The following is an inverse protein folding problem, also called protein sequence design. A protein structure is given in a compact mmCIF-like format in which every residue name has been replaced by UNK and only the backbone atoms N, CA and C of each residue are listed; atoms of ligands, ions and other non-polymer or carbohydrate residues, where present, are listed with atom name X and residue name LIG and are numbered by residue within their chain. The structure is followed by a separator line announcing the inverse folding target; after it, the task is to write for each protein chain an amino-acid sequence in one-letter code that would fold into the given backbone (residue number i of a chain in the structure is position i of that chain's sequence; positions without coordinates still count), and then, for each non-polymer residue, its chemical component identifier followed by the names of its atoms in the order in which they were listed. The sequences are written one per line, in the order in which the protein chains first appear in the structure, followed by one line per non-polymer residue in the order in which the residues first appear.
data_IF_866180269598
#
_entry.id   IF_866180269598
#
_cell.length_a   1.000
_cell.length_b   1.000
_cell.length_c   1.000
_cell.angle_alpha   90.00
_cell.angle_beta   90.00
_cell.angle_gamma   90.00
#
_symmetry.space_group_name_H-M   'P 1'
#
loop_
_entity.id
_entity.type
_entity.pdbx_description
1 polymer ?
#
# COMPACT_ATOMS: atom_id res chain seq x y z
N UNK A 1 -2.11 18.46 -30.23
CA UNK A 1 -2.17 17.94 -29.00
C UNK A 1 -2.92 17.91 -28.20
N UNK A 2 -2.46 19.55 -27.35
CA UNK A 2 -3.22 19.95 -26.54
C UNK A 2 -4.46 21.81 -26.95
N UNK A 3 -5.52 21.46 -25.86
CA UNK A 3 -6.20 23.01 -26.12
C UNK A 3 -5.54 23.65 -24.79
N UNK A 4 -4.93 24.89 -24.99
CA UNK A 4 -5.58 25.59 -23.74
C UNK A 4 -6.49 26.30 -23.16
N UNK A 5 -6.68 25.71 -22.15
CA UNK A 5 -8.29 26.24 -21.57
C UNK A 5 -8.47 28.05 -21.63
N UNK A 6 -8.39 28.65 -22.94
CA UNK A 6 -8.58 29.93 -23.03
C UNK A 6 -9.76 29.94 -22.96
N UNK A 7 -10.59 29.54 -21.02
CA UNK A 7 -11.41 30.44 -20.88
C UNK A 7 -11.16 32.11 -21.08
N UNK A 8 -12.07 32.93 -22.13
CA UNK A 8 -11.70 33.60 -22.34
C UNK A 8 -10.95 35.06 -21.34
N UNK A 9 -11.18 34.85 -20.07
CA UNK A 9 -11.14 35.81 -18.49
C UNK A 9 -10.58 35.26 -17.75
N UNK A 10 -9.93 33.67 -18.02
CA UNK A 10 -9.27 33.66 -16.28
C UNK A 10 -8.17 31.89 -16.86
N UNK A 11 -7.36 32.06 -16.75
CA UNK A 11 -6.30 31.02 -16.62
C UNK A 11 -7.05 30.38 -14.85
N UNK A 12 -6.31 28.95 -14.88
CA UNK A 12 -6.18 28.25 -13.66
C UNK A 12 -5.40 29.52 -12.87
N UNK A 13 -5.90 29.70 -11.45
CA UNK A 13 -4.62 30.58 -10.97
C UNK A 13 -3.97 29.73 -10.01
N UNK A 14 -3.52 29.53 -10.29
CA UNK A 14 -2.05 28.64 -9.08
C UNK A 14 -0.96 29.99 -8.95
N UNK A 15 0.07 29.16 -7.60
CA UNK A 15 0.92 30.03 -7.54
C UNK A 15 1.90 28.94 -8.16
N UNK A 16 2.60 30.54 -8.67
CA UNK A 16 3.94 29.94 -9.47
C UNK A 16 5.13 29.64 -8.25
N UNK A 17 5.56 28.99 -8.61
CA UNK A 17 6.52 28.02 -7.92
C UNK A 17 8.28 27.49 -8.13
N UNK A 18 8.27 28.58 -9.10
CA UNK A 18 9.54 28.33 -10.13
C UNK A 18 9.52 27.53 -11.09
N UNK A 19 10.87 27.20 -11.93
CA UNK A 19 11.23 26.31 -13.06
C UNK A 19 11.34 25.06 -12.54
N UNK A 20 11.28 23.81 -13.16
CA UNK A 20 12.22 22.77 -13.29
C UNK A 20 12.84 21.90 -14.20
N UNK A 21 13.38 21.07 -13.93
CA UNK A 21 13.96 19.94 -15.15
C UNK A 21 12.88 18.88 -15.27
N UNK A 22 11.85 18.74 -15.77
CA UNK A 22 11.13 17.48 -15.97
C UNK A 22 11.84 16.08 -16.15
N UNK A 23 11.90 15.22 -15.32
CA UNK A 23 12.66 13.96 -14.91
C UNK A 23 11.48 13.20 -15.04
N UNK A 24 10.40 13.17 -14.44
CA UNK A 24 9.20 12.32 -14.55
C UNK A 24 7.49 12.54 -14.78
N UNK A 25 7.03 11.81 -15.08
CA UNK A 25 5.44 12.08 -15.40
C UNK A 25 4.77 11.42 -14.42
N UNK A 26 3.78 11.93 -13.84
CA UNK A 26 3.14 11.60 -12.43
C UNK A 26 1.63 11.85 -13.53
N UNK A 27 0.93 10.27 -13.55
CA UNK A 27 -0.59 10.16 -13.66
C UNK A 27 -1.41 10.25 -12.55
N UNK A 28 -2.43 11.06 -12.57
CA UNK A 28 -3.26 10.88 -11.52
C UNK A 28 -4.47 10.79 -12.10
N UNK A 29 -5.76 10.32 -11.33
CA UNK A 29 -7.12 10.25 -11.87
C UNK A 29 -7.77 11.16 -10.99
N UNK A 30 -9.20 11.91 -11.58
CA UNK A 30 -10.10 12.48 -10.45
C UNK A 30 -10.98 11.97 -9.80
N UNK A 31 -10.98 10.61 -9.70
CA UNK A 31 -11.26 9.82 -8.90
C UNK A 31 -13.14 10.05 -8.34
N UNK A 32 -13.83 10.07 -10.05
CA UNK A 32 -14.82 10.29 -10.18
C UNK A 32 -15.65 11.65 -11.06
N UNK A 33 -14.33 12.72 -10.18
CA UNK A 33 -15.15 13.97 -10.46
C UNK A 33 -15.31 14.77 -12.06
N UNK A 34 -16.23 14.95 -12.65
CA UNK A 34 -16.34 15.29 -13.71
C UNK A 34 -15.81 16.70 -14.51
N UNK A 35 -14.85 17.39 -15.44
CA UNK A 35 -14.18 18.47 -15.72
C UNK A 35 -14.25 19.47 -14.88
N UNK A 36 -15.86 19.97 -15.14
CA UNK A 36 -16.05 21.96 -14.30
C UNK A 36 -15.66 21.31 -12.42
N UNK A 37 -15.76 20.17 -12.29
CA UNK A 37 -15.38 19.90 -10.54
C UNK A 37 -14.30 19.60 -10.38
N UNK A 38 -13.44 19.27 -11.19
CA UNK A 38 -12.45 18.78 -10.84
C UNK A 38 -11.61 20.68 -10.90
N UNK A 39 -12.09 21.14 -12.17
CA UNK A 39 -11.15 22.34 -12.34
C UNK A 39 -11.32 23.15 -10.73
N UNK A 40 -12.62 23.33 -10.15
CA UNK A 40 -12.41 24.04 -9.09
C UNK A 40 -12.97 23.36 -7.92
N UNK A 41 -12.12 21.96 -8.25
CA UNK A 41 -11.28 21.03 -6.65
C UNK A 41 -9.71 21.63 -6.49
N UNK A 42 -9.19 21.63 -7.76
CA UNK A 42 -8.00 22.39 -8.29
C UNK A 42 -7.56 23.93 -7.77
N UNK A 43 -8.39 24.64 -7.85
CA UNK A 43 -8.60 25.94 -7.71
C UNK A 43 -8.95 26.00 -5.96
N UNK A 44 -9.81 25.38 -5.63
CA UNK A 44 -9.73 25.28 -4.17
C UNK A 44 -8.93 25.40 -3.31
N UNK A 45 -8.49 24.11 -3.69
CA UNK A 45 -7.00 23.25 -3.11
C UNK A 45 -5.91 24.01 -3.46
N UNK A 46 -5.91 24.94 -4.01
CA UNK A 46 -4.59 25.05 -4.82
C UNK A 46 -3.52 24.43 -5.31
N UNK A 47 -4.10 23.26 -5.88
CA UNK A 47 -3.26 22.39 -6.74
C UNK A 47 -3.13 22.89 -7.96
N UNK A 48 -1.79 22.66 -8.18
CA UNK A 48 -0.63 22.86 -9.37
C UNK A 48 -0.98 21.73 -10.34
N UNK A 49 -1.66 21.15 -11.44
CA UNK A 49 -1.67 19.73 -12.23
C UNK A 49 -1.12 20.77 -13.83
N UNK A 50 -0.31 20.32 -14.56
CA UNK A 50 0.49 20.25 -16.07
C UNK A 50 -1.07 20.33 -16.75
N UNK A 51 -1.79 19.30 -17.00
CA UNK A 51 -2.42 18.95 -17.62
C UNK A 51 -3.66 17.86 -17.16
N UNK A 52 -4.67 18.12 -18.21
CA UNK A 52 -6.07 17.40 -17.28
C UNK A 52 -6.53 16.80 -18.98
N UNK A 53 -6.74 15.61 -18.96
CA UNK A 53 -7.42 14.99 -19.98
C UNK A 53 -9.01 14.33 -19.71
N UNK A 54 -10.01 15.31 -20.45
CA UNK A 54 -11.20 14.74 -19.77
C UNK A 54 -11.49 13.47 -20.76
N UNK A 55 -13.06 12.90 -20.44
CA UNK A 55 -13.24 11.57 -20.46
C UNK A 55 -13.44 11.57 -22.15
N UNK A 56 -14.01 12.45 -22.99
CA UNK A 56 -14.31 12.69 -24.53
C UNK A 56 -12.81 12.46 -25.11
N UNK A 57 -11.52 12.22 -24.34
CA UNK A 57 -10.33 12.22 -25.13
C UNK A 57 -9.61 13.91 -25.68
N UNK A 58 -10.29 15.18 -25.26
CA UNK A 58 -9.45 16.30 -25.00
C UNK A 58 -8.96 16.77 -24.28
N UNK A 59 -7.69 16.89 -24.37
CA UNK A 59 -6.50 17.06 -23.52
C UNK A 59 -6.48 18.83 -23.36
N UNK A 60 -5.64 19.19 -22.05
CA UNK A 60 -5.93 20.76 -21.57
C UNK A 60 -4.70 20.86 -20.97
N UNK A 61 -4.00 22.12 -21.35
CA UNK A 61 -2.91 22.05 -20.37
C UNK A 61 -3.40 23.44 -19.60
N UNK A 62 -3.08 22.87 -17.87
CA UNK A 62 -3.77 24.00 -16.98
C UNK A 62 -2.94 25.03 -16.30
N UNK A 63 -1.75 24.80 -16.70
CA UNK A 63 -0.74 25.82 -16.28
C UNK A 63 -0.16 25.84 -17.31
N UNK A 64 0.58 27.37 -17.08
CA UNK A 64 1.14 28.34 -18.35
C UNK A 64 2.63 27.76 -19.39
N UNK A 65 3.27 26.78 -18.40
CA UNK A 65 4.62 26.11 -19.32
C UNK A 65 4.23 25.13 -18.40
N UNK A 66 4.82 23.78 -19.00
CA UNK A 66 5.12 22.26 -18.61
C UNK A 66 6.29 22.21 -17.58
N UNK A 67 7.21 23.26 -17.89
CA UNK A 67 8.18 22.81 -16.83
C UNK A 67 8.43 23.97 -15.55
N UNK A 68 7.11 24.16 -15.43
CA UNK A 68 7.12 24.69 -14.04
C UNK A 68 6.41 23.91 -13.01
N UNK A 69 7.42 24.46 -11.64
CA UNK A 69 6.66 23.22 -10.84
C UNK A 69 5.51 22.88 -10.15
N UNK A 70 5.11 22.04 -10.08
CA UNK A 70 3.37 21.51 -9.52
C UNK A 70 3.32 20.93 -8.12
N UNK A 71 2.30 20.84 -8.00
CA UNK A 71 2.24 21.12 -6.61
C UNK A 71 1.21 20.23 -6.77
N UNK A 72 1.17 18.21 -6.62
CA UNK A 72 0.22 17.59 -6.62
C UNK A 72 0.40 15.83 -6.27
N UNK A 73 1.81 16.50 -5.63
CA UNK A 73 2.56 14.78 -4.91
C UNK A 73 4.08 14.68 -4.46
N UNK A 74 3.84 14.84 -3.45
CA UNK A 74 4.87 14.73 -2.52
C UNK A 74 5.69 14.15 -2.78
N UNK A 75 7.51 15.10 -3.02
CA UNK A 75 8.50 14.36 -3.79
C UNK A 75 8.36 14.35 -5.50
N UNK A 76 8.03 14.51 -5.60
CA UNK A 76 7.79 14.78 -7.19
C UNK A 76 7.51 16.15 -7.59
N UNK A 77 6.87 16.81 -7.25
CA UNK A 77 6.14 18.51 -7.85
C UNK A 77 7.53 19.14 -8.05
N UNK A 78 8.74 19.18 -7.59
CA UNK A 78 9.98 19.35 -8.63
C UNK A 78 10.58 19.19 -9.81
N UNK A 79 9.95 18.13 -10.18
CA UNK A 79 10.67 17.67 -11.08
C UNK A 79 9.69 16.66 -11.97
N UNK A 80 8.47 16.74 -11.89
CA UNK A 80 7.53 15.68 -12.86
C UNK A 80 6.50 16.66 -13.52
N UNK A 81 6.15 16.36 -14.45
CA UNK A 81 4.89 16.93 -15.35
C UNK A 81 3.92 16.30 -14.50
N UNK A 82 2.93 16.48 -14.25
CA UNK A 82 1.56 16.08 -13.58
C UNK A 82 0.53 16.38 -14.52
N UNK A 83 -0.17 14.90 -14.95
CA UNK A 83 -1.12 14.44 -16.12
C UNK A 83 -2.18 13.85 -15.31
N UNK A 84 -3.57 14.46 -15.32
CA UNK A 84 -4.79 13.68 -14.39
C UNK A 84 -5.63 13.75 -15.75
N UNK A 85 -6.04 12.48 -15.62
CA UNK A 85 -7.49 11.89 -16.24
C UNK A 85 -8.86 11.99 -15.47
N UNK A 86 -9.65 12.79 -16.35
CA UNK A 86 -11.22 12.59 -15.60
C UNK A 86 -12.15 11.50 -15.72
N UNK A 87 -12.39 11.16 -14.51
CA UNK A 87 -13.08 10.32 -14.10
C UNK A 87 -12.92 9.53 -13.13
N UNK A 88 -13.54 7.98 -13.22
CA UNK A 88 -13.12 7.01 -11.61
C UNK A 88 -12.19 6.49 -11.71
N UNK A 89 -11.58 5.06 -11.64
CA UNK A 89 -10.08 4.29 -11.35
C UNK A 89 -10.46 3.01 -11.79
N UNK A 90 -9.29 2.54 -12.52
CA UNK A 90 -9.24 0.76 -12.71
C UNK A 90 -9.68 1.11 -13.77
N UNK A 91 -11.09 0.36 -14.09
CA UNK A 91 -11.89 -0.56 -14.79
C UNK A 91 -12.68 0.73 -15.68
N UNK A 92 -13.26 1.81 -15.54
CA UNK A 92 -14.05 2.77 -15.80
C UNK A 92 -13.03 3.78 -16.93
N UNK A 93 -11.59 3.86 -16.31
CA UNK A 93 -10.70 4.32 -17.53
C UNK A 93 -10.35 3.21 -18.40
N UNK A 94 -10.06 2.63 -18.06
CA UNK A 94 -9.48 1.09 -19.14
C UNK A 94 -10.34 1.01 -20.33
N UNK A 95 -12.16 1.19 -20.05
CA UNK A 95 -13.24 0.91 -20.69
C UNK A 95 -13.17 2.19 -21.80
N UNK A 96 -12.38 2.92 -21.18
CA UNK A 96 -12.54 4.66 -21.87
C UNK A 96 -11.59 4.38 -23.21
N UNK A 97 -11.53 3.54 -24.11
CA UNK A 97 -10.59 3.38 -25.25
C UNK A 97 -10.13 5.05 -25.59
N UNK A 98 -10.98 6.24 -25.87
CA UNK A 98 -10.29 7.35 -26.42
C UNK A 98 -9.93 8.35 -25.58
N UNK A 99 -10.22 7.78 -24.24
CA UNK A 99 -9.71 8.95 -23.39
C UNK A 99 -8.55 8.24 -23.04
N UNK A 100 -8.19 7.04 -23.00
CA UNK A 100 -7.20 6.12 -22.73
C UNK A 100 -5.65 6.56 -23.70
N UNK A 101 -6.40 6.58 -25.52
CA UNK A 101 -5.91 6.78 -26.66
C UNK A 101 -4.92 8.31 -26.60
N UNK A 102 -6.27 9.12 -26.20
CA UNK A 102 -5.63 10.46 -25.76
C UNK A 102 -4.49 10.96 -24.79
N UNK A 103 -4.33 9.98 -23.61
CA UNK A 103 -3.56 9.86 -22.67
C UNK A 103 -2.08 9.25 -23.01
N UNK A 104 -2.20 8.25 -23.96
CA UNK A 104 -0.97 7.30 -24.45
C UNK A 104 -0.28 8.71 -25.02
N UNK A 105 -1.55 9.61 -26.25
CA UNK A 105 -0.64 10.11 -27.21
C UNK A 105 -0.18 11.26 -26.29
N UNK A 106 -0.86 12.07 -25.60
CA UNK A 106 -0.19 13.48 -24.70
C UNK A 106 1.20 12.47 -23.51
N UNK A 107 1.38 11.39 -22.97
CA UNK A 107 2.49 10.96 -22.77
C UNK A 107 4.00 11.27 -23.11
N UNK A 108 3.22 10.13 -24.30
CA UNK A 108 4.48 10.06 -25.06
C UNK A 108 5.16 11.43 -25.71
N UNK A 109 4.21 12.24 -26.39
CA UNK A 109 4.60 13.38 -26.41
C UNK A 109 5.46 14.32 -25.41
N UNK A 110 5.00 14.48 -24.49
CA UNK A 110 6.11 14.89 -22.99
C UNK A 110 6.95 13.86 -22.84
N UNK A 111 6.77 12.90 -22.85
CA UNK A 111 8.28 12.05 -22.56
C UNK A 111 8.94 12.00 -23.55
N UNK A 112 8.65 12.03 -24.77
CA UNK A 112 9.48 12.62 -26.13
C UNK A 112 10.13 13.90 -26.18
N UNK A 113 9.78 15.54 -25.23
CA UNK A 113 9.68 16.46 -25.55
C UNK A 113 11.39 16.69 -23.98
N UNK A 114 10.97 16.10 -23.20
CA UNK A 114 11.58 16.32 -21.94
C UNK A 114 12.73 15.30 -22.14
N UNK A 115 12.49 13.65 -22.78
CA UNK A 115 13.66 12.65 -22.18
C UNK A 115 13.46 12.36 -21.43
N UNK A 116 12.31 12.25 -20.73
CA UNK A 116 11.85 11.12 -19.89
C UNK A 116 11.85 9.97 -20.28
N UNK A 117 12.66 9.13 -19.44
CA UNK A 117 12.46 7.37 -19.75
C UNK A 117 10.81 6.79 -19.31
N UNK A 118 10.50 6.13 -20.55
CA UNK A 118 9.02 5.99 -21.22
C UNK A 118 8.81 4.27 -19.34
N UNK A 119 9.57 4.42 -18.83
CA UNK A 119 9.21 3.03 -17.58
C UNK A 119 9.07 3.49 -16.05
N UNK A 120 8.53 2.54 -15.47
CA UNK A 120 8.40 3.06 -13.69
C UNK A 120 9.36 2.30 -12.63
N UNK A 121 10.63 1.83 -13.62
CA UNK A 121 11.82 1.54 -12.60
C UNK A 121 12.35 1.82 -11.37
N UNK A 122 12.65 3.25 -11.38
CA UNK A 122 13.61 3.92 -11.10
C UNK A 122 12.94 5.60 -10.42
N UNK A 123 12.23 5.33 -9.57
CA UNK A 123 11.69 6.90 -9.49
C UNK A 123 12.79 8.19 -8.68
N UNK A 124 13.74 7.73 -8.49
CA UNK A 124 14.92 8.59 -8.14
C UNK A 124 15.47 9.19 -9.42
N UNK A 125 15.32 8.24 -10.46
CA UNK A 125 16.12 8.33 -12.04
C UNK A 125 15.01 9.09 -12.56
N UNK A 126 13.96 9.21 -12.26
CA UNK A 126 12.55 9.53 -13.29
C UNK A 126 12.29 8.79 -14.05
N UNK A 127 10.84 8.99 -15.04
CA UNK A 127 10.12 7.31 -15.22
C UNK A 127 8.96 8.33 -15.67
N UNK A 128 8.19 7.45 -15.79
CA UNK A 128 6.12 7.57 -16.05
C UNK A 128 5.60 6.67 -14.53
N UNK A 129 4.97 7.11 -13.48
CA UNK A 129 4.91 6.69 -12.30
C UNK A 129 3.03 7.23 -12.13
N UNK A 130 2.74 6.24 -11.13
CA UNK A 130 1.09 6.05 -10.95
C UNK A 130 1.43 7.48 -9.44
N UNK A 131 0.33 8.32 -9.27
CA UNK A 131 0.41 9.27 -7.69
C UNK A 131 0.55 8.42 -7.14
N UNK A 132 0.22 6.94 -6.55
CA UNK A 132 0.44 6.42 -5.52
C UNK A 132 1.91 5.53 -5.65
N UNK A 133 2.41 5.19 -6.80
CA UNK A 133 3.53 5.10 -6.81
C UNK A 133 4.32 6.02 -6.23
N UNK A 134 4.07 7.28 -6.49
CA UNK A 134 4.91 8.41 -5.94
C UNK A 134 4.88 8.49 -4.63
N UNK A 135 3.26 8.14 -3.93
CA UNK A 135 3.04 8.53 -2.25
C UNK A 135 3.69 7.56 -2.21
N UNK A 136 4.34 5.97 -2.52
CA UNK A 136 4.68 4.62 -1.81
C UNK A 136 6.55 4.97 -1.50
N UNK A 137 7.08 5.74 -2.10
CA UNK A 137 8.09 6.47 -1.90
C UNK A 137 8.21 7.65 -0.80
N UNK A 138 7.31 8.45 -0.97
CA UNK A 138 7.26 9.71 -0.61
C UNK A 138 6.15 10.30 0.15
N UNK A 139 5.25 9.28 0.29
CA UNK A 139 4.25 9.81 0.48
C UNK A 139 4.19 9.06 2.47
N UNK A 140 4.51 10.27 3.70
CA UNK A 140 4.68 10.12 4.66
C UNK A 140 3.61 9.03 5.66
N UNK A 141 2.34 9.17 4.99
CA UNK A 141 0.98 8.47 5.24
C UNK A 141 0.65 7.98 3.83
N UNK A 142 0.04 6.64 3.54
CA UNK A 142 -0.51 6.48 2.73
C UNK A 142 -2.25 6.07 3.01
N UNK A 143 -3.28 7.64 2.58
CA UNK A 143 -4.76 7.36 2.95
C UNK A 143 -4.97 5.83 2.24
N UNK A 144 -6.33 5.10 2.59
CA UNK A 144 -6.79 4.08 2.10
C UNK A 144 -7.67 4.14 0.62
N UNK A 145 -7.25 5.92 0.20
CA UNK A 145 -8.22 5.65 -1.13
C UNK A 145 -7.90 4.63 -2.19
N UNK A 146 -8.43 5.18 -4.31
CA UNK A 146 -8.05 4.38 -4.74
C UNK A 146 -6.74 3.84 -5.17
N UNK A 147 -5.99 3.06 -5.77
CA UNK A 147 -4.74 3.36 -6.27
C UNK A 147 -5.41 4.47 -7.55
N UNK A 148 -5.00 5.14 -7.31
CA UNK A 148 -5.30 6.44 -8.65
C UNK A 148 -4.29 6.46 -9.53
N UNK A 149 -4.42 6.15 -10.75
CA UNK A 149 -5.70 6.22 -11.71
C UNK A 149 -5.59 4.49 -11.75
N UNK A 150 -4.87 3.55 -11.36
CA UNK A 150 -4.67 2.46 -11.73
C UNK A 150 -3.56 1.96 -11.86
N UNK A 151 -3.18 0.29 -11.28
CA UNK A 151 -1.66 0.29 -11.88
C UNK A 151 -2.05 -0.83 -13.52
N UNK A 152 -3.23 -1.10 -13.82
CA UNK A 152 -3.28 -1.88 -14.98
C UNK A 152 -3.45 -0.79 -15.98
N UNK A 153 -4.02 0.64 -15.65
CA UNK A 153 -4.01 1.87 -16.85
C UNK A 153 -2.91 2.47 -17.36
N UNK A 154 -1.87 2.49 -15.74
CA UNK A 154 -0.63 2.86 -15.90
C UNK A 154 0.34 1.96 -16.61
N UNK A 155 -0.39 0.53 -16.59
CA UNK A 155 0.55 -0.26 -17.58
C UNK A 155 0.07 -0.17 -18.83
N UNK A 156 -0.88 0.06 -19.29
CA UNK A 156 -1.25 0.34 -20.68
C UNK A 156 -0.86 1.38 -21.12
N UNK A 157 -1.01 2.90 -20.59
CA UNK A 157 -0.14 3.83 -21.04
C UNK A 157 1.25 3.82 -20.91
N UNK A 158 2.10 2.86 -20.35
CA UNK A 158 3.42 2.67 -20.44
C UNK A 158 3.85 2.01 -21.81
N UNK A 159 2.91 0.75 -21.67
CA UNK A 159 3.12 0.29 -23.00
C UNK A 159 2.67 0.63 -23.87
N UNK A 160 1.60 1.33 -23.97
CA UNK A 160 1.04 2.37 -25.47
C UNK A 160 1.76 3.54 -25.91
N UNK A 161 2.71 3.43 -25.10
CA UNK A 161 3.78 5.06 -25.40
C UNK A 161 5.36 4.10 -25.88
N UNK A 162 5.31 2.92 -26.05
CA UNK A 162 6.57 1.83 -26.04
C UNK A 162 7.46 1.99 -25.18
N UNK A 163 7.26 1.91 -23.99
CA UNK A 163 7.96 2.04 -22.86
C UNK A 163 7.92 0.35 -22.65
N UNK A 164 8.39 -0.16 -20.82
CA UNK A 164 8.40 -0.99 -20.04
C UNK A 164 7.99 -0.91 -18.70
N UNK A 165 6.77 -1.41 -18.32
CA UNK A 165 5.87 -1.33 -17.15
C UNK A 165 7.01 -2.42 -16.91
N UNK A 166 6.63 -2.22 -14.97
CA UNK A 166 7.39 -3.00 -14.26
C UNK A 166 6.64 -2.85 -12.80
N UNK A 167 6.27 -4.48 -12.26
CA UNK A 167 5.33 -4.41 -11.34
C UNK A 167 5.85 -4.08 -9.78
N UNK A 168 5.40 -3.76 -8.89
CA UNK A 168 5.76 -3.16 -7.26
C UNK A 168 7.11 -3.80 -7.14
N UNK A 169 7.34 -5.38 -6.99
CA UNK A 169 8.08 -6.29 -6.78
C UNK A 169 9.64 -5.77 -7.59
N UNK A 170 9.61 -5.22 -8.97
CA UNK A 170 10.28 -5.50 -9.51
C UNK A 170 10.94 -3.80 -9.52
N UNK A 171 10.22 -2.80 -8.88
CA UNK A 171 10.77 -1.40 -9.03
C UNK A 171 12.15 -1.20 -7.87
N UNK A 172 12.74 -0.57 -8.42
CA UNK A 172 14.64 -0.57 -8.07
C UNK A 172 14.26 0.32 -6.68
N UNK A 173 15.05 -0.73 -5.98
CA UNK A 173 15.03 -0.31 -4.24
C UNK A 173 13.43 -0.94 -3.25
N UNK A 174 12.77 -1.21 -3.92
CA UNK A 174 11.22 -1.27 -3.33
C UNK A 174 11.61 -2.05 -1.84
N UNK A 175 12.53 -2.78 -1.98
CA UNK A 175 13.05 -3.71 -0.59
C UNK A 175 13.86 -2.43 0.55
N UNK A 176 13.98 -0.99 -0.11
CA UNK A 176 15.38 -0.78 1.27
C UNK A 176 13.97 -0.01 1.99
N UNK A 177 15.47 0.66 2.67
CA UNK A 177 14.54 1.64 4.15
C UNK A 177 13.58 3.23 2.83
N UNK A 178 12.57 3.51 3.38
CA UNK A 178 11.54 4.50 2.99
C UNK A 178 10.68 4.52 2.32
N UNK A 179 10.55 3.07 1.94
CA UNK A 179 9.02 2.64 1.03
C UNK A 179 8.00 2.38 2.09
N UNK A 180 7.02 3.11 2.04
CA UNK A 180 5.88 2.88 2.81
C UNK A 180 5.15 1.37 1.96
N UNK A 181 4.90 0.59 3.09
CA UNK A 181 4.02 -0.28 3.02
C UNK A 181 2.63 -1.10 3.33
N UNK A 182 1.61 0.39 4.02
CA UNK A 182 0.84 0.00 4.36
C UNK A 182 -0.23 1.02 4.30
N UNK A 183 -1.31 1.49 4.71
CA UNK A 183 -2.25 2.57 4.45
C UNK A 183 -2.78 3.03 6.01
N UNK A 184 -1.96 4.06 6.46
CA UNK A 184 -2.48 4.39 8.39
C UNK A 184 -2.95 5.28 8.40
N UNK A 185 -4.04 5.01 9.21
CA UNK A 185 -5.03 6.23 9.59
C UNK A 185 -4.61 6.34 11.19
N UNK A 186 -3.77 7.52 11.49
CA UNK A 186 -3.14 7.38 12.85
C UNK A 186 -4.10 8.18 13.69
N UNK A 187 -5.45 9.35 13.24
CA UNK A 187 -6.21 9.06 14.39
C UNK A 187 -7.18 8.18 14.65
N UNK A 188 -7.19 7.43 13.65
CA UNK A 188 -8.08 6.12 13.93
C UNK A 188 -7.49 4.68 14.97
N UNK A 189 -5.74 5.00 14.84
CA UNK A 189 -5.10 4.19 15.48
C UNK A 189 -5.60 4.41 17.24
N UNK A 190 -5.14 6.44 17.31
CA UNK A 190 -5.18 6.74 18.14
C UNK A 190 -6.34 5.70 18.88
N UNK A 191 -7.67 6.26 18.43
CA UNK A 191 -9.02 6.12 19.11
C UNK A 191 -9.64 4.11 19.70
N UNK A 192 -8.25 3.62 18.90
CA UNK A 192 -8.27 2.22 19.27
C UNK A 192 -8.31 1.46 20.56
N UNK A 193 -7.92 2.64 21.53
CA UNK A 193 -8.00 2.69 23.34
C UNK A 193 -6.41 1.90 23.47
N UNK A 194 -6.53 2.03 24.93
CA UNK A 194 -5.14 1.65 25.73
C UNK A 194 -5.03 0.03 26.04
N UNK A 195 -3.69 -0.48 26.26
CA UNK A 195 -3.01 -2.04 25.76
C UNK A 195 -3.36 -1.87 27.40
N UNK A 196 -4.37 -3.23 27.07
CA UNK A 196 -4.92 -3.63 28.89
C UNK A 196 -4.54 -5.47 28.82
N UNK A 197 -3.77 -6.20 27.67
CA UNK A 197 -2.94 -7.25 28.24
C UNK A 197 -1.78 -7.16 27.81
N UNK A 198 -0.94 -8.46 27.94
CA UNK A 198 0.43 -8.96 27.36
C UNK A 198 1.40 -8.76 28.11
N UNK A 199 2.45 -8.55 27.67
CA UNK A 199 4.15 -7.90 28.08
C UNK A 199 3.85 -7.91 28.90
N UNK A 200 3.85 -7.57 30.46
CA UNK A 200 4.39 -6.83 31.69
C UNK A 200 2.90 -6.11 32.18
N UNK A 201 1.89 -7.00 31.55
CA UNK A 201 0.55 -6.61 31.85
C UNK A 201 -0.50 -7.59 32.71
N UNK A 202 -0.43 -8.65 32.23
CA UNK A 202 -1.34 -9.91 32.63
C UNK A 202 -0.02 -11.32 32.50
N UNK A 203 -0.28 -11.94 33.50
CA UNK A 203 0.52 -13.26 33.49
C UNK A 203 0.62 -13.94 32.20
N UNK A 204 1.97 -14.79 32.29
CA UNK A 204 2.55 -15.62 31.22
C UNK A 204 1.12 -16.37 30.79
N UNK A 205 0.69 -16.78 29.96
CA UNK A 205 -0.13 -18.12 29.50
C UNK A 205 0.41 -19.38 29.47
N UNK A 206 0.25 -20.35 30.02
CA UNK A 206 0.64 -21.79 29.83
C UNK A 206 0.50 -22.05 27.92
N UNK A 207 1.36 -22.09 27.27
CA UNK A 207 1.67 -22.60 26.07
C UNK A 207 0.52 -23.92 25.62
N UNK A 208 -0.82 -23.75 24.51
CA UNK A 208 -1.49 -24.93 24.59
C UNK A 208 -1.00 -25.58 23.12
N UNK A 209 -0.25 -25.55 22.71
CA UNK A 209 0.66 -26.03 21.17
C UNK A 209 1.93 -26.18 20.82
N UNK A 210 2.23 -27.48 20.85
CA UNK A 210 3.78 -28.16 21.40
C UNK A 210 4.77 -27.36 20.49
N UNK A 211 4.40 -27.04 19.36
CA UNK A 211 5.16 -26.57 17.82
C UNK A 211 5.60 -24.59 18.57
N UNK A 212 4.97 -24.36 19.46
CA UNK A 212 5.44 -23.16 19.82
C UNK A 212 6.65 -22.76 21.00
N UNK A 213 7.07 -21.69 21.46
CA UNK A 213 8.23 -21.40 22.18
C UNK A 213 7.82 -21.20 23.44
N UNK A 214 8.35 -21.80 24.50
CA UNK A 214 7.97 -21.48 26.01
C UNK A 214 9.16 -21.98 26.70
N UNK A 215 8.85 -20.76 28.01
CA UNK A 215 10.32 -21.37 28.95
C UNK A 215 9.86 -23.22 29.54
N UNK A 216 11.00 -23.20 30.79
CA UNK A 216 11.15 -24.46 31.17
C UNK A 216 10.13 -25.33 31.91
N UNK A 217 9.15 -24.02 32.25
CA UNK A 217 7.83 -24.35 32.96
C UNK A 217 6.64 -24.66 31.97
N UNK A 218 6.85 -24.57 30.23
CA UNK A 218 5.28 -24.39 29.83
C UNK A 218 4.74 -22.81 29.80
N UNK A 219 5.34 -22.17 30.09
CA UNK A 219 4.44 -20.50 30.04
C UNK A 219 5.50 -19.87 28.90
N UNK A 220 4.26 -18.99 28.07
CA UNK A 220 4.97 -18.37 26.74
C UNK A 220 5.87 -17.12 27.08
N UNK A 221 6.83 -17.38 26.25
CA UNK A 221 7.93 -16.50 26.66
C UNK A 221 7.76 -14.98 27.18
N UNK A 222 7.65 -14.77 27.75
CA UNK A 222 7.29 -13.05 28.23
C UNK A 222 7.70 -11.90 27.49
N UNK A 223 9.23 -11.54 26.50
CA UNK A 223 9.77 -11.00 26.07
C UNK A 223 9.27 -10.94 24.73
N UNK A 224 8.45 -12.14 24.02
CA UNK A 224 7.95 -12.31 22.86
C UNK A 224 6.20 -12.62 22.65
N UNK A 225 5.92 -11.38 23.65
CA UNK A 225 4.27 -11.52 24.12
C UNK A 225 4.76 -9.77 23.45
N UNK A 226 3.05 -9.07 22.75
CA UNK A 226 2.75 -8.38 22.41
C UNK A 226 2.23 -7.48 23.51
N UNK A 227 2.01 -6.17 23.56
CA UNK A 227 1.24 -5.46 24.56
C UNK A 227 -0.04 -5.19 23.15
N UNK A 228 -1.18 -5.57 23.60
CA UNK A 228 -1.99 -5.40 22.96
C UNK A 228 -3.62 -4.53 23.53
N UNK A 229 -4.91 -4.81 22.83
CA UNK A 229 -5.93 -3.70 23.29
C UNK A 229 -7.16 -5.17 23.75
N UNK A 230 -7.00 -5.65 24.76
CA UNK A 230 -8.38 -6.75 24.47
C UNK A 230 -9.49 -6.64 23.97
N UNK A 231 -9.64 -7.13 23.43
CA UNK A 231 -11.10 -7.42 22.17
C UNK A 231 -12.19 -8.46 21.91
N UNK A 232 -11.96 -8.82 23.58
CA UNK A 232 -12.96 -10.47 23.35
C UNK A 232 -12.45 -11.33 22.94
N UNK A 233 -12.96 -12.59 22.83
CA UNK A 233 -12.33 -13.73 22.17
C UNK A 233 -13.28 -14.97 21.09
N UNK A 234 -12.61 -15.38 20.33
CA UNK A 234 -13.13 -15.80 18.74
C UNK A 234 -13.80 -16.78 18.98
N UNK A 235 -14.82 -17.07 17.84
CA UNK A 235 -15.09 -18.45 18.33
C UNK A 235 -14.18 -19.02 16.77
N UNK A 236 -13.05 -20.22 16.93
CA UNK A 236 -12.09 -20.25 16.00
C UNK A 236 -13.04 -21.03 15.22
N UNK A 237 -12.92 -20.56 13.58
CA UNK A 237 -13.12 -21.68 12.48
C UNK A 237 -12.28 -21.34 11.85
N UNK A 238 -11.27 -20.65 11.65
CA UNK A 238 -9.98 -21.00 10.53
C UNK A 238 -8.95 -20.58 11.00
N UNK A 239 -7.69 -20.52 10.36
CA UNK A 239 -6.21 -19.37 10.25
C UNK A 239 -6.06 -19.00 9.52
N UNK A 240 -5.54 -17.68 9.34
CA UNK A 240 -5.00 -16.56 8.48
C UNK A 240 -3.83 -16.66 7.89
N UNK A 241 -2.89 -16.86 7.56
CA UNK A 241 -1.69 -16.48 7.70
C UNK A 241 -1.72 -15.39 6.75
N UNK A 242 -0.88 -14.51 7.27
CA UNK A 242 0.06 -13.11 6.77
C UNK A 242 1.13 -13.06 7.07
N UNK A 243 1.97 -12.58 6.19
CA UNK A 243 3.50 -11.73 6.35
C UNK A 243 3.74 -10.31 6.42
N UNK A 244 4.04 -10.11 7.48
CA UNK A 244 5.12 -8.00 7.81
C UNK A 244 6.18 -8.66 7.26
N UNK A 245 6.55 -7.61 5.97
CA UNK A 245 7.78 -6.96 5.58
C UNK A 245 8.30 -6.32 6.33
N UNK A 246 9.50 -6.91 7.15
CA UNK A 246 10.43 -6.27 8.06
C UNK A 246 11.09 -7.55 8.01
N UNK A 247 12.13 -7.28 8.49
CA UNK A 247 13.41 -8.05 8.96
C UNK A 247 13.88 -9.05 9.83
N UNK A 248 13.39 -8.66 11.24
CA UNK A 248 13.16 -9.08 12.40
C UNK A 248 12.27 -8.93 13.28
N UNK A 249 12.06 -9.90 14.41
CA UNK A 249 10.78 -10.07 15.32
C UNK A 249 11.05 -8.76 15.99
N UNK A 250 11.46 -8.44 16.35
CA UNK A 250 11.40 -6.78 16.93
C UNK A 250 11.16 -5.87 16.37
N UNK A 251 11.36 -5.77 14.94
CA UNK A 251 10.84 -4.91 13.86
C UNK A 251 9.36 -4.60 14.23
N UNK A 252 9.31 -6.19 13.84
CA UNK A 252 7.36 -6.45 13.55
C UNK A 252 6.93 -6.47 14.95
N UNK A 253 7.23 -6.85 16.23
CA UNK A 253 6.69 -6.35 17.33
C UNK A 253 5.98 -5.03 17.27
N UNK A 254 6.99 -4.12 17.26
CA UNK A 254 7.27 -2.32 16.96
C UNK A 254 6.27 -1.75 16.51
N UNK A 255 5.84 -2.48 15.03
CA UNK A 255 5.45 -1.94 14.47
C UNK A 255 3.65 -2.45 14.44
N UNK A 256 3.59 -3.50 15.15
CA UNK A 256 2.05 -4.38 15.68
C UNK A 256 1.71 -3.36 17.01
N UNK A 257 2.63 -3.01 17.68
CA UNK A 257 1.98 -2.24 18.81
C UNK A 257 1.90 -1.12 18.53
N UNK A 258 3.10 -0.14 18.02
CA UNK A 258 2.52 1.52 16.98
C UNK A 258 1.00 1.43 16.65
N UNK A 259 0.85 0.69 15.70
CA UNK A 259 -0.40 0.94 14.99
C UNK A 259 -1.82 0.12 15.85
N UNK A 260 -1.61 -0.45 16.88
CA UNK A 260 -2.61 -1.38 17.60
C UNK A 260 -3.27 -2.37 16.81
N UNK A 261 -2.40 -3.10 16.46
CA UNK A 261 -2.53 -4.52 15.84
C UNK A 261 -2.10 -5.10 16.79
N UNK A 262 -2.64 -6.66 16.44
CA UNK A 262 -2.05 -8.02 17.22
C UNK A 262 -2.32 -8.87 16.26
N UNK A 263 -1.41 -10.10 16.29
CA UNK A 263 -1.28 -11.24 15.58
C UNK A 263 -1.45 -12.41 17.17
N UNK A 264 -2.01 -13.61 16.72
CA UNK A 264 -2.01 -14.58 17.86
C UNK A 264 -0.78 -15.37 17.98
N UNK A 265 0.16 -15.76 17.01
CA UNK A 265 1.34 -16.18 16.99
C UNK A 265 2.26 -15.31 15.60
N UNK A 266 3.08 -15.34 16.45
CA UNK A 266 4.78 -14.67 15.07
C UNK A 266 5.12 -15.57 14.94
N UNK A 267 5.89 -15.89 13.74
CA UNK A 267 6.73 -16.86 13.40
C UNK A 267 8.01 -15.89 12.38
N UNK A 268 9.11 -16.51 13.54
CA UNK A 268 10.40 -15.63 13.24
C UNK A 268 10.99 -16.19 11.91
N UNK A 269 11.90 -15.39 11.62
CA UNK A 269 13.30 -15.49 10.18
C UNK A 269 13.83 -16.71 10.85
N UNK A 270 14.44 -16.88 12.03
CA UNK A 270 15.08 -18.11 12.72
C UNK A 270 14.47 -19.76 12.41
N UNK A 271 12.61 -19.34 12.18
CA UNK A 271 11.96 -20.61 12.06
C UNK A 271 11.08 -21.06 13.55
N UNK A 272 11.35 -20.05 14.72
CA UNK A 272 10.53 -19.95 16.09
C UNK A 272 9.37 -19.47 15.69
N UNK A 273 8.38 -20.01 16.13
CA UNK A 273 7.21 -19.54 16.92
C UNK A 273 6.75 -19.28 17.89
N UNK A 274 6.57 -18.19 18.28
CA UNK A 274 6.12 -17.39 19.47
C UNK A 274 4.16 -16.80 19.64
N UNK A 275 3.72 -17.69 20.69
CA UNK A 275 2.01 -17.04 21.04
C UNK A 275 2.36 -16.19 21.65
N UNK A 276 2.04 -14.68 20.91
CA UNK A 276 2.16 -13.86 20.97
C UNK A 276 1.36 -12.66 21.69
N UNK A 277 -0.05 -13.81 22.03
CA UNK A 277 -1.36 -13.21 23.04
C UNK A 277 -1.60 -14.10 24.60
N UNK A 278 -2.78 -13.58 25.29
CA UNK A 278 -2.64 -14.63 26.31
C UNK A 278 -3.08 -15.31 26.51
N UNK A 279 -3.92 -15.85 24.82
CA UNK A 279 -4.64 -16.85 24.63
C UNK A 279 -4.40 -17.09 23.14
N UNK A 280 -5.06 -18.51 22.70
CA UNK A 280 -4.93 -18.46 21.30
C UNK A 280 -6.33 -18.28 20.50
N UNK A 281 -7.32 -18.03 21.51
CA UNK A 281 -8.69 -17.75 21.29
C UNK A 281 -8.95 -16.08 21.33
N UNK A 282 -8.11 -15.13 21.88
CA UNK A 282 -8.39 -13.66 21.88
C UNK A 282 -8.01 -13.45 20.85
N UNK A 283 -9.17 -12.21 20.58
CA UNK A 283 -9.38 -11.25 19.15
C UNK A 283 -8.42 -10.75 19.05
N UNK A 284 -7.66 -11.27 18.24
CA UNK A 284 -6.55 -10.42 16.90
C UNK A 284 -7.11 -9.00 16.53
N UNK A 285 -6.16 -8.21 15.73
CA UNK A 285 -6.17 -7.48 15.35
C UNK A 285 -5.35 -7.52 14.02
N UNK A 286 -5.32 -7.86 12.98
CA UNK A 286 -4.45 -7.97 11.78
C UNK A 286 -5.66 -7.99 10.73
N UNK A 287 -5.78 -8.93 10.16
CA UNK A 287 -6.83 -8.74 8.91
C UNK A 287 -8.27 -8.40 9.69
N UNK A 288 -9.04 -7.70 8.58
CA UNK A 288 -10.36 -7.05 8.71
C UNK A 288 -11.12 -8.16 8.15
N UNK A 289 -12.30 -8.51 8.50
CA UNK A 289 -13.30 -9.77 8.30
C UNK A 289 -12.75 -10.89 9.05
N UNK A 290 -11.76 -11.16 9.31
CA UNK A 290 -11.52 -12.71 9.90
C UNK A 290 -10.90 -12.58 11.43
N UNK A 291 -11.12 -11.12 11.89
CA UNK A 291 -10.18 -11.28 13.23
C UNK A 291 -11.57 -11.53 14.30
N UNK A 292 -12.96 -11.96 13.81
CA UNK A 292 -13.93 -12.64 14.49
C UNK A 292 -13.89 -14.03 14.42
N UNK A 293 -13.05 -14.68 14.05
CA UNK A 293 -12.97 -16.38 13.48
C UNK A 293 -11.84 -17.20 13.44
N UNK A 294 -10.83 -16.00 13.25
CA UNK A 294 -9.43 -16.64 12.75
C UNK A 294 -8.42 -16.44 13.43
N UNK A 295 -7.56 -17.56 13.98
CA UNK A 295 -6.20 -17.53 14.13
C UNK A 295 -5.33 -16.84 13.77
N UNK A 296 -4.13 -15.66 13.86
CA UNK A 296 -3.82 -15.37 12.78
C UNK A 296 -2.67 -15.15 13.28
N UNK A 297 -2.01 -15.74 12.29
CA UNK A 297 -0.40 -16.16 11.99
C UNK A 297 0.12 -14.76 11.41
N UNK A 298 1.31 -14.58 11.60
CA UNK A 298 2.35 -13.53 11.58
C UNK A 298 3.65 -14.03 10.90
N UNK A 299 4.43 -14.06 10.04
CA UNK A 299 5.37 -14.70 9.32
C UNK A 299 6.53 -13.50 8.99
N UNK A 300 7.29 -13.10 10.04
CA UNK A 300 8.46 -12.84 9.69
C UNK A 300 8.93 -12.65 8.20
N UNK A 301 8.94 -11.84 7.41
CA UNK A 301 10.48 -11.81 6.22
C UNK A 301 9.68 -10.64 5.01
N UNK A 302 10.70 -9.99 4.73
CA UNK A 302 10.82 -9.37 3.57
C UNK A 302 10.02 -9.49 2.43
N UNK A 303 9.49 -10.27 2.05
CA UNK A 303 8.94 -10.64 1.08
C UNK A 303 8.73 -12.21 0.85
N UNK A 304 7.51 -12.44 -0.13
CA UNK A 304 7.05 -14.43 -0.07
C UNK A 304 7.98 -14.76 -0.18
N UNK A 305 9.14 -14.32 -1.78
CA UNK A 305 10.13 -15.16 -1.89
C UNK A 305 10.89 -15.28 -0.67
N UNK A 306 11.93 -14.76 -0.02
CA UNK A 306 12.47 -14.76 0.89
C UNK A 306 12.05 -15.91 2.28
N UNK A 307 10.53 -15.50 2.33
CA UNK A 307 9.58 -16.66 3.08
C UNK A 307 9.97 -18.43 2.49
N UNK A 308 9.49 -18.30 1.18
CA UNK A 308 9.41 -19.43 0.90
C UNK A 308 10.54 -20.25 0.57
N UNK A 309 11.82 -19.65 0.69
CA UNK A 309 12.85 -20.09 0.34
C UNK A 309 13.54 -20.29 1.31
N UNK A 310 12.87 -19.96 2.98
CA UNK A 310 13.44 -20.26 4.18
C UNK A 310 12.75 -21.41 4.50
N UNK A 311 13.02 -22.55 3.97
CA UNK A 311 12.81 -23.98 4.74
C UNK A 311 12.78 -24.39 5.73
N UNK A 312 13.08 -23.38 7.21
CA UNK A 312 13.39 -24.29 8.41
C UNK A 312 11.85 -23.19 9.32
N UNK A 313 11.86 -21.69 8.36
CA UNK A 313 10.40 -20.85 9.08
C UNK A 313 9.25 -21.46 7.97
N UNK A 314 9.16 -21.92 6.58
CA UNK A 314 8.50 -22.59 5.79
C UNK A 314 7.54 -24.08 6.64
N UNK A 315 8.35 -24.92 7.39
CA UNK A 315 8.57 -26.38 8.25
C UNK A 315 8.04 -25.78 9.62
N UNK A 316 7.64 -24.81 9.87
CA UNK A 316 7.61 -24.37 11.17
C UNK A 316 6.26 -23.76 11.04
N UNK A 317 5.82 -23.05 9.88
CA UNK A 317 4.46 -22.51 9.79
C UNK A 317 3.36 -23.66 9.95
N UNK A 318 3.98 -24.66 8.85
CA UNK A 318 2.99 -25.64 8.51
C UNK A 318 2.98 -26.93 9.85
N UNK A 319 4.18 -26.77 10.53
CA UNK A 319 3.92 -27.56 11.72
C UNK A 319 2.59 -26.93 12.74
N UNK A 320 2.41 -25.35 12.87
CA UNK A 320 2.07 -24.75 13.76
C UNK A 320 0.50 -24.99 12.97
N UNK A 321 0.32 -24.51 11.81
CA UNK A 321 -0.82 -25.05 11.36
C UNK A 321 -1.82 -26.24 11.43
N UNK A 322 -0.96 -27.32 11.45
CA UNK A 322 -1.62 -28.40 11.65
C UNK A 322 -1.96 -28.71 12.88
N UNK A 323 -1.00 -28.82 14.21
CA UNK A 323 -0.92 -28.45 14.75
C UNK A 323 -2.28 -27.59 15.81
N UNK A 324 -2.89 -26.52 15.45
CA UNK A 324 -3.74 -25.52 15.33
C UNK A 324 -5.07 -26.69 14.56
N UNK A 325 -5.05 -26.91 13.47
CA UNK A 325 -6.30 -27.52 12.54
C UNK A 325 -6.18 -28.53 13.45
N UNK A 326 -5.53 -29.48 14.20
CA UNK A 326 -6.06 -30.53 15.23
C UNK A 326 -6.62 -30.33 16.03
N UNK A 327 -6.32 -29.21 17.03
CA UNK A 327 -6.94 -28.76 18.36
C UNK A 327 -8.01 -28.21 17.93
N UNK A 328 -8.46 -27.08 16.76
CA UNK A 328 -9.46 -27.04 16.85
C UNK A 328 -10.37 -27.45 15.93
N UNK A 329 -10.51 -28.22 15.02
CA UNK A 329 -10.68 -29.26 13.99
C UNK A 329 -10.99 -28.20 12.88
N UNK A 330 -9.83 -27.65 12.32
CA UNK A 330 -9.93 -27.04 11.52
C UNK A 330 -9.56 -27.62 9.92
N UNK A 331 -10.24 -27.93 9.30
CA UNK A 331 -9.89 -28.47 7.41
C UNK A 331 -8.51 -27.56 7.33
N UNK A 332 -8.22 -28.63 6.58
CA UNK A 332 -6.62 -28.51 5.87
C UNK A 332 -6.88 -28.29 4.29
N UNK A 333 -8.12 -27.41 4.00
CA UNK A 333 -7.98 -26.63 2.62
C UNK A 333 -8.36 -25.39 3.00
N UNK A 334 -8.43 -24.60 1.50
CA UNK A 334 -8.91 -23.42 1.39
C UNK A 334 -10.36 -23.29 0.52
N UNK A 335 -11.10 -24.34 0.18
CA UNK A 335 -11.82 -24.48 -0.97
C UNK A 335 -13.00 -23.77 -0.65
N UNK A 336 -13.90 -23.33 0.87
CA UNK A 336 -14.90 -22.92 1.35
C UNK A 336 -14.18 -21.46 2.14
N UNK A 337 -14.05 -20.18 1.79
CA UNK A 337 -13.59 -18.96 2.54
C UNK A 337 -15.07 -18.64 3.52
N UNK A 338 -15.80 -18.86 2.83
CA UNK A 338 -17.44 -18.52 3.96
C UNK A 338 -18.02 -19.77 4.64
N UNK A 339 -17.49 -20.72 4.59
CA UNK A 339 -18.06 -21.59 5.77
C UNK A 339 -17.32 -21.53 7.40
#
# INVERSE_FOLDING_TARGET
LLKTILRRDRLLKYEYRGQMTPKGIILHSTSGLKFYETVREIEKRNIAIHILIDGDGTSYQLMGRLDEKGLAVRGMDDCSIHISVVGGIGKELLDNTKQLSATVKVVKAVAEWYGIPKNNYDIEKGGIFSHMQAKYKYGGVLPYDGLEPGEKFVEQVINGVGGQFYTESEWKGRSTDFWHFVRENKEENAKRGDFTKGRGITKQPKVGVSSLAHDNKGFAIDSHRLKYVDRGKIEVKGMVLHFTATGDYETTVENLEKRRLSSTIIVDVDGIAYQSLDSLDDKAAAAGGTNDYCIQIEIVGMNEEAILKNKRQKNKVGQVVKELSEKYNIPLDNFDIES
#
